data_IF_776930299692
#
_entry.id   IF_776930299692
#
_cell.length_a   1.000
_cell.length_b   1.000
_cell.length_c   1.000
_cell.angle_alpha   90.00
_cell.angle_beta   90.00
_cell.angle_gamma   90.00
#
_symmetry.space_group_name_H-M   'P 1'
#
loop_
_entity.id
_entity.type
_entity.pdbx_description
1 polymer ?
#
# COMPACT_ATOMS: atom_id res chain seq x y z
N UNK A 1 8.04 0.43 -16.66
CA UNK A 1 8.03 -0.62 -16.15
C UNK A 1 9.17 -1.57 -15.82
N UNK A 2 9.47 -1.96 -15.41
CA UNK A 2 10.81 -3.32 -15.00
C UNK A 2 10.35 -4.13 -14.60
N UNK A 3 10.75 -5.32 -15.05
CA UNK A 3 10.25 -6.88 -14.40
C UNK A 3 10.35 -6.86 -13.16
N UNK A 4 11.23 -6.31 -12.54
CA UNK A 4 11.11 -6.91 -10.82
C UNK A 4 10.30 -5.68 -10.19
N UNK A 5 9.99 -4.43 -10.74
CA UNK A 5 8.54 -3.95 -10.17
C UNK A 5 7.09 -4.87 -10.20
N UNK A 6 6.97 -6.03 -11.48
CA UNK A 6 6.23 -6.41 -11.52
C UNK A 6 5.79 -7.74 -10.81
N UNK A 7 7.38 -8.04 -10.51
CA UNK A 7 7.15 -9.33 -9.51
C UNK A 7 7.24 -8.95 -8.05
N UNK A 8 7.12 -7.77 -7.78
CA UNK A 8 7.05 -7.05 -6.28
C UNK A 8 6.09 -6.93 -5.94
N UNK A 9 5.61 -6.12 -7.17
CA UNK A 9 3.55 -6.11 -6.82
C UNK A 9 3.40 -7.52 -6.75
N UNK A 10 3.04 -8.49 -7.51
CA UNK A 10 2.47 -9.54 -7.26
C UNK A 10 3.06 -10.32 -5.83
N UNK A 11 4.07 -10.08 -5.62
CA UNK A 11 4.54 -10.34 -3.91
C UNK A 11 3.57 -9.64 -2.93
N UNK A 12 3.67 -8.17 -2.99
CA UNK A 12 2.71 -7.49 -2.10
C UNK A 12 0.80 -8.17 -2.26
N UNK A 13 1.16 -8.17 -3.49
CA UNK A 13 -0.76 -8.80 -4.04
C UNK A 13 -0.61 -10.27 -3.06
N UNK A 14 -0.06 -10.74 -2.93
CA UNK A 14 -0.03 -12.27 -2.37
C UNK A 14 -0.04 -12.77 -0.64
N UNK A 15 0.94 -11.69 -0.42
CA UNK A 15 0.71 -11.18 1.00
C UNK A 15 -0.49 -10.94 1.29
N UNK A 16 -1.04 -9.63 1.00
CA UNK A 16 -2.63 -9.22 0.90
C UNK A 16 -3.67 -10.46 1.16
N UNK A 17 -3.72 -11.39 0.05
CA UNK A 17 -4.40 -12.39 -0.54
C UNK A 17 -4.38 -13.31 0.30
N UNK A 18 -3.23 -13.85 1.14
CA UNK A 18 -2.97 -14.61 1.98
C UNK A 18 -4.03 -14.16 3.25
N UNK A 19 -4.27 -13.39 3.21
CA UNK A 19 -5.06 -12.79 4.47
C UNK A 19 -7.23 -13.26 4.07
N UNK A 20 -8.05 -13.63 4.76
CA UNK A 20 -9.27 -13.64 4.59
C UNK A 20 -9.95 -12.12 4.59
N UNK A 21 -9.24 -11.26 5.18
CA UNK A 21 -9.57 -10.03 4.54
C UNK A 21 -8.41 -8.90 4.92
N UNK A 22 -7.84 -7.48 4.36
CA UNK A 22 -7.16 -6.47 4.64
C UNK A 22 -7.41 -5.14 3.97
N UNK A 23 -7.76 -4.26 5.26
CA UNK A 23 -7.93 -3.26 5.26
C UNK A 23 -6.25 -2.07 4.94
N UNK A 24 -6.64 -1.17 4.58
CA UNK A 24 -5.59 -0.13 4.09
C UNK A 24 -5.84 0.93 4.40
N UNK A 25 -4.86 2.08 5.08
CA UNK A 25 -5.09 3.88 5.44
C UNK A 25 -3.16 3.96 4.74
N UNK A 26 -4.40 5.29 4.64
CA UNK A 26 -2.58 5.75 3.83
C UNK A 26 -2.24 6.65 5.29
N UNK A 27 -0.44 6.24 5.92
CA UNK A 27 0.25 6.24 7.20
C UNK A 27 0.52 7.78 7.04
N UNK A 28 1.62 7.81 6.10
CA UNK A 28 2.20 9.44 5.92
C UNK A 28 3.18 9.71 4.56
N UNK A 29 2.80 10.88 4.19
CA UNK A 29 3.51 11.56 2.69
C UNK A 29 4.90 11.98 3.11
N UNK A 30 6.05 12.15 2.73
CA UNK A 30 6.86 13.12 2.72
C UNK A 30 7.72 12.76 2.41
N UNK A 31 8.37 13.54 1.81
CA UNK A 31 9.15 14.00 0.18
C UNK A 31 9.30 12.94 -0.43
N UNK A 32 7.71 13.06 -1.20
CA UNK A 32 7.52 12.11 -2.08
C UNK A 32 7.53 10.86 -2.56
N UNK A 33 7.41 10.43 -0.93
CA UNK A 33 7.09 8.88 -0.82
C UNK A 33 5.74 8.42 0.05
N UNK A 34 5.04 8.23 -0.61
CA UNK A 34 3.67 7.88 0.12
C UNK A 34 3.67 6.60 0.74
N UNK A 35 3.30 6.66 2.08
CA UNK A 35 3.26 4.86 2.38
C UNK A 35 1.45 4.85 2.84
N UNK A 36 1.43 3.56 2.39
CA UNK A 36 0.20 3.23 2.63
C UNK A 36 0.59 1.86 3.27
N UNK A 37 -0.36 1.41 4.50
CA UNK A 37 -0.03 0.71 5.79
C UNK A 37 -1.59 -0.45 5.51
N UNK A 38 -1.19 -1.48 6.02
CA UNK A 38 -2.10 -2.33 5.64
C UNK A 38 -2.10 -3.42 6.72
N UNK A 39 -3.48 -3.90 7.25
CA UNK A 39 -3.52 -4.61 8.25
C UNK A 39 -4.80 -5.44 8.61
N UNK A 40 -4.73 -6.98 9.41
CA UNK A 40 -6.36 -7.41 9.82
C UNK A 40 -6.57 -7.14 10.83
N UNK A 41 -5.95 -5.59 11.34
CA UNK A 41 -6.77 -5.21 13.06
C UNK A 41 -5.40 -4.02 13.16
N UNK A 42 -6.35 -2.50 12.20
CA UNK A 42 -5.30 -1.19 12.59
C UNK A 42 -6.07 -1.00 14.46
N UNK A 43 -6.72 -1.87 14.99
CA UNK A 43 -6.67 -1.24 16.21
C UNK A 43 -5.26 -1.28 17.81
N UNK A 44 -4.69 -2.25 16.75
CA UNK A 44 -3.46 -2.56 17.75
C UNK A 44 -2.13 -2.34 16.80
N UNK A 45 -2.62 -2.39 15.58
CA UNK A 45 -0.77 -2.47 14.78
C UNK A 45 -1.22 -2.70 13.04
N UNK A 46 -0.13 -2.77 12.50
CA UNK A 46 -0.55 -3.04 11.29
C UNK A 46 0.68 -4.02 10.51
N UNK A 47 1.02 -4.61 9.35
CA UNK A 47 1.72 -6.05 9.23
C UNK A 47 1.94 -5.87 7.45
N UNK A 48 1.82 -4.85 6.90
CA UNK A 48 1.80 -4.31 5.34
C UNK A 48 2.31 -3.06 5.66
N UNK A 49 3.38 -2.28 5.10
CA UNK A 49 3.84 -1.16 4.75
C UNK A 49 4.64 -1.02 3.14
N UNK A 50 3.58 -0.48 2.25
CA UNK A 50 3.54 -0.20 0.96
C UNK A 50 4.52 0.92 0.61
N UNK A 51 5.69 1.46 0.19
CA UNK A 51 6.15 2.69 0.54
C UNK A 51 6.17 2.83 -1.13
N UNK A 52 5.35 3.85 -2.18
CA UNK A 52 5.83 4.56 -3.31
C UNK A 52 6.43 5.09 -3.19
N UNK A 53 7.55 5.31 -4.09
CA UNK A 53 8.76 6.32 -4.34
C UNK A 53 8.46 6.71 -5.38
N UNK A 54 8.88 7.98 -5.22
CA UNK A 54 8.67 9.53 -5.94
C UNK A 54 7.61 9.66 -6.83
N UNK A 55 6.39 10.01 -5.65
CA UNK A 55 5.14 10.07 -6.32
C UNK A 55 4.66 11.21 -7.09
N UNK A 56 4.34 11.03 -8.16
CA UNK A 56 3.67 12.08 -8.76
C UNK A 56 2.13 12.13 -8.83
N UNK A 57 1.50 11.23 -8.73
CA UNK A 57 0.32 11.29 -8.56
C UNK A 57 -0.46 10.40 -7.91
N UNK A 58 -1.91 10.57 -6.83
CA UNK A 58 -2.16 9.72 -6.12
C UNK A 58 -4.14 10.04 -6.20
N UNK A 59 -5.10 9.35 -6.61
CA UNK A 59 -6.13 9.09 -6.54
C UNK A 59 -6.15 8.41 -5.14
N UNK A 60 -6.97 8.58 -3.78
CA UNK A 60 -6.42 7.58 -2.53
C UNK A 60 -7.54 7.66 -1.79
N UNK A 61 -8.05 6.99 -0.99
CA UNK A 61 -8.84 7.73 0.34
C UNK A 61 -7.41 7.96 1.65
N UNK A 62 -7.91 8.90 1.87
CA UNK A 62 -6.95 9.17 3.14
C UNK A 62 -7.00 8.28 4.32
N UNK A 63 -8.38 8.02 4.77
CA UNK A 63 -9.10 7.26 5.63
C UNK A 63 -9.08 5.32 5.18
N UNK A 64 -9.36 4.72 5.82
CA UNK A 64 -9.49 3.29 5.82
C UNK A 64 -10.14 3.08 4.58
N UNK A 65 -9.52 1.98 3.47
CA UNK A 65 -10.82 1.31 2.46
C UNK A 65 -10.76 -0.28 2.68
N UNK A 66 -10.98 -1.12 2.12
CA UNK A 66 -10.99 -2.65 2.37
C UNK A 66 -11.35 -2.98 0.95
N UNK A 67 -10.56 -4.44 0.94
CA UNK A 67 -10.52 -5.06 -0.31
C UNK A 67 -11.12 -6.15 -0.33
N UNK A 68 -11.16 -7.53 -1.36
CA UNK A 68 -12.15 -8.49 -1.14
C UNK A 68 -10.79 -9.28 -1.98
N UNK A 69 -9.73 -9.71 -0.76
CA UNK A 69 -8.93 -10.75 -1.21
C UNK A 69 -9.19 -12.08 -1.42
N UNK A 70 -10.39 -12.65 -2.13
CA UNK A 70 -10.52 -13.42 -2.95
C UNK A 70 -10.08 -13.33 -4.53
N UNK A 71 -10.41 -12.19 -5.17
CA UNK A 71 -9.64 -11.75 -6.22
C UNK A 71 -8.00 -10.83 -5.91
N UNK A 72 -7.43 -10.78 -7.33
CA UNK A 72 -6.16 -9.59 -7.28
C UNK A 72 -6.74 -8.34 -6.73
N UNK A 73 -5.81 -7.94 -5.74
CA UNK A 73 -6.33 -6.80 -4.60
C UNK A 73 -5.30 -5.39 -4.67
N UNK A 74 -4.31 -5.87 -5.37
CA UNK A 74 -2.64 -4.81 -5.61
C UNK A 74 -2.37 -5.40 -6.80
N UNK A 75 -2.56 -4.23 -7.88
CA UNK A 75 -2.53 -4.67 -9.54
C UNK A 75 -1.69 -3.35 -10.16
N UNK A 76 -0.74 -3.61 -10.97
CA UNK A 76 -0.38 -2.94 -12.30
C UNK A 76 -1.61 -3.24 -13.49
N UNK A 77 -2.17 -2.07 -13.73
CA UNK A 77 -3.20 -2.42 -15.04
C UNK A 77 -2.24 -3.00 -16.68
N UNK A 78 -3.12 -3.68 -17.02
CA UNK A 78 -2.68 -4.27 -18.47
C UNK A 78 -2.43 -2.51 -19.23
N UNK A 79 -1.75 -2.46 -19.88
CA UNK A 79 -1.06 -1.36 -21.15
C UNK A 79 -2.63 -0.93 -21.68
N UNK A 80 -3.60 -1.07 -22.34
CA UNK A 80 -4.80 -0.54 -22.60
C UNK A 80 -4.88 0.51 -21.33
N UNK A 81 -4.98 -0.02 -20.44
CA UNK A 81 -6.00 0.45 -19.10
C UNK A 81 -4.96 1.38 -18.16
N UNK A 82 -4.02 1.04 -18.75
CA UNK A 82 -3.04 1.84 -18.38
C UNK A 82 -3.31 3.59 -18.82
N UNK A 83 -2.72 3.14 -19.74
CA UNK A 83 -2.85 4.16 -20.88
C UNK A 83 -4.07 5.14 -20.78
N UNK A 84 -5.03 4.61 -20.93
CA UNK A 84 -7.11 5.29 -20.32
C UNK A 84 -6.37 6.05 -18.54
N UNK A 85 -5.98 4.97 -18.14
CA UNK A 85 -5.75 6.01 -16.52
C UNK A 85 -4.91 7.42 -16.53
N UNK A 86 -3.85 6.99 -17.71
CA UNK A 86 -2.93 8.27 -18.10
C UNK A 86 -3.40 9.40 -18.52
N UNK A 87 -4.16 8.96 -19.23
CA UNK A 87 -4.58 9.93 -20.26
C UNK A 87 -5.48 10.79 -19.59
N UNK A 88 -6.64 10.05 -18.51
CA UNK A 88 -7.20 10.98 -17.72
C UNK A 88 -6.63 11.77 -16.87
N UNK A 89 -5.78 11.33 -16.38
CA UNK A 89 -5.26 11.80 -14.75
C UNK A 89 -4.20 12.99 -15.40
N UNK A 90 -3.74 12.73 -16.69
CA UNK A 90 -2.86 13.52 -17.57
C UNK A 90 -1.10 13.03 -16.43
N UNK A 91 -0.95 12.06 -16.78
CA UNK A 91 0.28 11.32 -15.55
C UNK A 91 1.31 11.35 -16.68
N UNK A 92 2.33 12.34 -16.20
CA UNK A 92 3.79 11.88 -16.82
C UNK A 92 4.24 10.98 -17.29
N UNK A 93 5.21 10.75 -18.69
CA UNK A 93 5.90 9.70 -18.96
C UNK A 93 6.83 9.23 -17.80
N UNK A 94 7.25 8.08 -17.33
CA UNK A 94 8.20 7.35 -16.65
C UNK A 94 7.86 6.89 -15.12
N UNK A 95 6.49 7.32 -14.80
CA UNK A 95 5.96 6.50 -13.44
C UNK A 95 5.45 5.20 -14.00
N UNK A 96 5.02 4.46 -13.37
CA UNK A 96 4.71 3.11 -12.85
C UNK A 96 3.35 3.30 -12.33
N UNK A 97 2.19 2.36 -12.96
CA UNK A 97 0.92 2.90 -12.08
C UNK A 97 0.77 1.71 -10.92
N UNK A 98 -0.04 1.96 -10.36
CA UNK A 98 -0.64 0.46 -8.72
C UNK A 98 -1.63 0.90 -8.88
N UNK A 99 -2.83 0.11 -8.42
CA UNK A 99 -3.98 0.27 -8.60
C UNK A 99 -4.28 -0.95 -6.85
N UNK A 100 -5.03 -0.51 -6.10
CA UNK A 100 -5.62 -1.28 -5.03
C UNK A 100 -7.15 -0.98 -5.62
N UNK A 101 -7.47 -2.74 -5.82
CA UNK A 101 -8.81 -2.67 -5.88
C UNK A 101 -9.90 -2.73 -4.75
N UNK A 102 -10.67 -1.63 -4.57
CA UNK A 102 -11.35 -1.23 -3.12
C UNK A 102 -12.94 -1.73 -3.53
N UNK A 103 -13.19 -2.68 -1.94
CA UNK A 103 -14.45 -3.04 -2.11
C UNK A 103 -15.51 -2.56 -2.31
N UNK A 104 -16.86 -3.08 -3.05
CA UNK A 104 -18.02 -2.21 -2.93
C UNK A 104 -17.84 -0.81 -3.41
N UNK A 105 -17.40 -0.03 -3.76
CA UNK A 105 -16.52 0.99 -4.51
C UNK A 105 -16.26 0.75 -6.06
N UNK A 106 -17.07 1.81 -6.64
CA UNK A 106 -16.73 1.96 -8.34
C UNK A 106 -15.20 2.72 -8.32
N UNK A 107 -14.57 3.36 -7.49
CA UNK A 107 -13.40 3.92 -7.52
C UNK A 107 -12.41 3.39 -6.56
N UNK A 108 -11.54 2.96 -7.51
CA UNK A 108 -10.23 2.52 -7.28
C UNK A 108 -9.10 2.84 -6.32
N UNK A 109 -8.14 3.00 -5.84
CA UNK A 109 -6.97 3.63 -5.52
C UNK A 109 -5.83 3.37 -6.45
N UNK A 110 -5.54 4.75 -7.25
CA UNK A 110 -4.41 4.74 -8.23
C UNK A 110 -3.52 5.70 -8.05
N UNK A 111 -1.84 5.21 -7.40
CA UNK A 111 -1.06 5.52 -7.35
C UNK A 111 0.24 5.70 -8.41
N UNK A 112 0.21 6.87 -8.92
CA UNK A 112 1.19 7.14 -9.53
C UNK A 112 3.21 7.33 -9.38
N UNK A 113 3.77 6.28 -9.56
CA UNK A 113 5.42 6.49 -8.83
C UNK A 113 6.35 5.90 -9.69
N UNK A 114 7.36 6.17 -9.20
CA UNK A 114 8.69 5.89 -9.93
C UNK A 114 9.34 3.97 -9.87
N UNK A 115 8.88 3.99 -8.56
CA UNK A 115 8.68 2.20 -7.78
C UNK A 115 8.22 2.35 -6.52
N UNK A 116 8.41 0.84 -6.28
CA UNK A 116 7.78 0.47 -5.01
C UNK A 116 8.54 -0.37 -4.13
N UNK A 117 8.43 -0.42 -2.72
CA UNK A 117 9.06 -1.03 -2.03
C UNK A 117 8.06 -1.79 -0.62
N UNK A 118 8.37 -2.58 0.17
CA UNK A 118 7.56 -2.97 0.84
C UNK A 118 8.13 -3.75 2.19
N UNK A 119 7.54 -3.40 3.30
CA UNK A 119 7.71 -4.10 4.51
C UNK A 119 7.03 -5.11 5.60
N UNK A 120 7.33 -6.04 6.17
CA UNK A 120 6.09 -6.96 6.70
C UNK A 120 6.48 -7.31 8.15
N UNK A 121 7.14 -6.71 8.41
CA UNK A 121 7.34 -6.12 10.20
C UNK A 121 5.87 -5.53 10.57
N UNK A 122 5.77 -6.20 12.06
CA UNK A 122 4.27 -5.99 12.75
C UNK A 122 4.85 -4.71 13.33
N UNK A 123 4.27 -3.48 12.93
CA UNK A 123 3.74 -2.20 13.77
C UNK A 123 3.27 -2.08 14.23
N UNK A 124 3.21 -1.87 15.91
CA UNK A 124 2.26 -2.08 17.23
C UNK A 124 1.97 -0.92 17.75
N UNK A 125 1.04 -0.58 18.05
CA UNK A 125 0.30 0.56 18.56
C UNK A 125 0.13 0.46 19.74
N UNK A 126 1.02 0.10 20.52
CA UNK A 126 1.29 0.28 22.33
C UNK A 126 2.60 -0.51 22.60
N UNK A 127 2.52 -0.24 23.17
CA UNK A 127 4.08 0.11 24.08
C UNK A 127 4.41 -1.71 24.55
N UNK A 128 4.93 -1.95 24.12
CA UNK A 128 5.90 -3.45 24.88
C UNK A 128 7.46 -3.88 24.58
N UNK A 129 7.90 -3.89 26.02
CA UNK A 129 8.74 -3.93 25.77
C UNK A 129 9.89 -5.57 25.56
N UNK A 130 9.50 -6.38 24.93
CA UNK A 130 9.37 -7.37 24.69
C UNK A 130 9.19 -7.74 23.05
N UNK A 131 9.91 -6.91 22.52
CA UNK A 131 9.69 -7.09 20.25
C UNK A 131 9.92 -8.53 19.78
N UNK A 132 9.15 -8.90 19.07
CA UNK A 132 9.98 -10.14 19.11
C UNK A 132 10.72 -9.91 17.20
N UNK A 133 11.55 -10.89 16.83
CA UNK A 133 12.08 -10.47 15.60
C UNK A 133 11.02 -10.16 14.76
N UNK A 134 11.19 -9.33 13.56
CA UNK A 134 9.75 -8.90 12.72
C UNK A 134 8.84 -8.09 13.39
N UNK A 135 8.96 -7.53 14.78
CA UNK A 135 8.22 -6.56 15.38
C UNK A 135 8.91 -5.15 15.28
N UNK A 136 8.14 -4.04 15.51
CA UNK A 136 8.41 -2.56 15.70
C UNK A 136 7.29 -1.97 16.37
N UNK A 137 7.75 -0.69 17.22
CA UNK A 137 6.91 -0.11 17.97
C UNK A 137 6.29 1.30 16.81
N UNK A 138 5.48 1.59 16.52
CA UNK A 138 5.00 2.96 15.51
C UNK A 138 5.33 3.94 16.31
N UNK A 139 6.02 4.92 15.67
CA UNK A 139 6.84 6.38 15.94
C UNK A 139 6.13 7.04 16.79
N UNK A 140 4.70 6.49 16.85
CA UNK A 140 3.83 7.74 18.08
C UNK A 140 3.84 6.63 19.17
N UNK A 141 4.24 5.57 19.19
CA UNK A 141 4.41 5.04 20.42
C UNK A 141 5.48 5.20 21.91
N UNK A 142 5.27 6.09 22.75
CA UNK A 142 5.80 6.12 23.66
C UNK A 142 6.53 5.71 24.83
N UNK A 143 7.10 4.93 25.48
CA UNK A 143 7.11 3.99 27.10
C UNK A 143 6.56 4.96 27.87
N UNK A 144 6.09 3.65 28.63
CA UNK A 144 5.16 4.63 29.29
C UNK A 144 6.26 4.77 30.90
N UNK A 145 5.94 5.85 31.33
CA UNK A 145 6.90 6.68 33.01
C UNK A 145 6.93 5.86 33.94
#
# INVERSE_FOLDING_TARGET
MTDETRKMAGKIDAIIRSNAWFDFSVDSYHHSNLTVVGSTDFSYYHQLEVTFHNVFFAACYFRDWKSDTTAPVFIIPAQVEAHRINFQLQIEAGYDLFVFKVENSETDVVIAAETISYNTDTVLYYYRDDLQPGMRLADFVVKPS
#
